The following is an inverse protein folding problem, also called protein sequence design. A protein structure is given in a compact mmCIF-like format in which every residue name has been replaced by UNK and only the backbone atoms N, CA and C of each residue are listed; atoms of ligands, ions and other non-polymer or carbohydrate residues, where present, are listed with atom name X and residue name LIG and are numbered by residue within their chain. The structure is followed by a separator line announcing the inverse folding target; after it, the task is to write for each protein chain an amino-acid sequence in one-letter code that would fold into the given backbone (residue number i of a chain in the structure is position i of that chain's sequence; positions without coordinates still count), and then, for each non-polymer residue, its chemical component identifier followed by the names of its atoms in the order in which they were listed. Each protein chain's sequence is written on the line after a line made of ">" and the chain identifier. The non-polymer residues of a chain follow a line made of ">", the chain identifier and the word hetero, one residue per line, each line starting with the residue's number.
data_IF_969930719551
#
_entry.id   IF_969930719551
#
_cell.length_a   1.000
_cell.length_b   1.000
_cell.length_c   1.000
_cell.angle_alpha   90.00
_cell.angle_beta   90.00
_cell.angle_gamma   90.00
#
_symmetry.space_group_name_H-M   'P 1'
#
loop_
_entity.id
_entity.type
_entity.pdbx_description
1 polymer ?
#
# COMPACT_ATOMS: atom_id res chain seq x y z
N UNK A 1 -6.71 0.20 -11.45
CA UNK A 1 -8.27 -0.03 -10.77
C UNK A 1 -8.10 -0.32 -8.86
N UNK A 2 -8.87 0.18 -8.26
CA UNK A 2 -8.86 0.41 -7.11
C UNK A 2 -8.81 -1.09 -6.31
N UNK A 3 -7.47 -0.94 -5.83
CA UNK A 3 -7.05 -2.28 -5.25
C UNK A 3 -8.20 -2.32 -3.53
N UNK A 4 -7.83 -3.73 -2.90
CA UNK A 4 -8.11 -3.65 -1.64
C UNK A 4 -7.46 -3.24 -0.91
N UNK A 5 -7.12 -2.23 0.45
CA UNK A 5 -6.43 -1.77 0.98
C UNK A 5 -7.13 -1.42 2.59
N UNK A 6 -5.81 -1.48 3.33
CA UNK A 6 -5.91 -1.32 5.03
C UNK A 6 -5.36 -0.03 5.10
N UNK A 7 -5.91 1.22 5.30
CA UNK A 7 -5.26 2.34 5.72
C UNK A 7 -5.49 2.61 7.54
N UNK A 8 -4.06 3.32 8.10
CA UNK A 8 -3.90 3.59 9.58
C UNK A 8 -3.65 4.74 9.47
N UNK A 9 -3.94 5.69 10.16
CA UNK A 9 -3.45 7.18 10.86
C UNK A 9 -2.19 6.94 11.94
N UNK A 10 -0.92 7.36 11.28
CA UNK A 10 0.05 7.59 12.62
C UNK A 10 -0.27 7.75 13.67
N UNK A 11 -0.10 7.21 14.89
CA UNK A 11 -0.17 7.66 16.40
C UNK A 11 0.42 8.40 16.80
N UNK A 12 1.33 9.46 16.43
CA UNK A 12 1.99 10.22 16.66
C UNK A 12 2.39 11.16 14.95
N UNK A 13 1.39 12.05 14.70
CA UNK A 13 1.71 12.68 13.60
C UNK A 13 2.79 13.56 13.06
N UNK A 14 3.70 13.13 12.74
CA UNK A 14 5.02 14.21 12.38
C UNK A 14 4.60 14.81 11.04
N UNK A 15 3.93 15.07 10.61
CA UNK A 15 3.62 16.05 9.33
C UNK A 15 4.69 14.47 7.94
N UNK A 16 4.79 13.48 8.41
CA UNK A 16 5.97 12.14 7.52
C UNK A 16 4.85 12.43 6.05
N UNK A 17 5.66 11.53 5.47
CA UNK A 17 4.83 11.17 4.19
C UNK A 17 4.25 10.17 4.47
N UNK A 18 3.23 9.50 4.20
CA UNK A 18 2.57 8.17 4.30
C UNK A 18 3.38 7.28 3.57
N UNK A 19 3.62 6.15 4.14
CA UNK A 19 4.12 4.78 3.87
C UNK A 19 3.16 3.81 2.96
N UNK A 20 3.35 3.42 2.00
CA UNK A 20 2.65 1.89 0.89
C UNK A 20 3.27 1.18 1.60
N UNK A 21 2.82 -0.26 1.95
CA UNK A 21 3.36 -1.09 2.02
C UNK A 21 2.71 -2.77 1.26
N UNK A 22 3.44 -2.87 0.62
CA UNK A 22 2.91 -3.93 -0.51
C UNK A 22 3.64 -5.19 -0.55
N UNK A 23 3.12 -6.12 -0.61
CA UNK A 23 3.24 -7.76 -0.37
C UNK A 23 3.92 -8.08 -1.31
N UNK A 24 4.86 -9.32 -0.78
CA UNK A 24 5.51 -10.38 -2.42
C UNK A 24 4.67 -10.84 -3.01
N UNK A 25 5.62 -12.23 -4.06
CA UNK A 25 4.53 -13.43 -4.46
C UNK A 25 3.45 -14.26 -3.39
N UNK A 26 2.35 -14.45 -4.05
CA UNK A 26 1.71 -15.42 -2.87
C UNK A 26 1.12 -14.64 -1.56
N UNK A 27 1.61 -13.16 -1.58
CA UNK A 27 1.43 -12.87 -0.20
C UNK A 27 -0.64 -12.09 -0.44
N UNK A 28 -0.75 -11.62 0.36
CA UNK A 28 -1.94 -10.64 0.91
C UNK A 28 -1.12 -9.63 1.87
N UNK A 29 -2.16 -8.56 2.23
CA UNK A 29 -1.64 -7.12 2.69
C UNK A 29 -1.23 -7.67 4.09
N UNK A 30 -1.60 -8.73 4.81
CA UNK A 30 -1.49 -8.55 6.23
C UNK A 30 0.14 -9.60 6.37
N UNK A 31 0.81 -9.88 5.10
CA UNK A 31 1.91 -10.14 5.29
C UNK A 31 2.73 -9.49 5.88
N UNK A 32 2.35 -8.29 5.81
CA UNK A 32 3.69 -6.86 6.19
C UNK A 32 3.04 -6.29 7.64
N UNK A 33 2.59 -6.96 8.57
CA UNK A 33 1.71 -7.02 9.37
C UNK A 33 2.78 -6.29 10.85
N UNK A 34 3.71 -7.16 10.90
CA UNK A 34 4.81 -6.98 11.74
C UNK A 34 5.59 -5.20 11.67
N UNK A 35 5.91 -5.31 9.98
CA UNK A 35 6.48 -3.61 10.18
C UNK A 35 5.63 -2.77 10.35
N UNK A 36 4.28 -3.04 9.81
CA UNK A 36 3.51 -1.89 9.88
C UNK A 36 3.10 -1.38 11.24
N UNK A 37 3.12 -2.80 12.39
CA UNK A 37 2.57 -2.00 13.52
C UNK A 37 4.46 -0.96 14.14
N UNK A 38 5.25 -0.93 13.34
CA UNK A 38 6.64 -0.43 14.12
C UNK A 38 6.15 1.06 12.98
N UNK A 39 5.96 1.03 11.92
CA UNK A 39 6.48 2.04 11.27
C UNK A 39 4.57 3.22 11.36
N UNK A 40 3.57 2.59 12.04
CA UNK A 40 1.83 3.49 12.51
C UNK A 40 2.85 4.17 13.80
N UNK A 41 4.11 4.34 14.39
CA UNK A 41 4.67 5.48 15.69
C UNK A 41 4.33 6.81 14.60
N UNK A 42 4.60 6.93 13.53
CA UNK A 42 5.14 8.36 13.14
C UNK A 42 4.60 8.31 11.66
N UNK A 43 4.35 7.47 11.08
CA UNK A 43 3.52 7.52 9.82
C UNK A 43 2.14 6.40 9.90
N UNK A 44 1.48 8.18 8.88
CA UNK A 44 0.24 7.15 7.66
C UNK A 44 0.53 5.41 7.17
N UNK A 45 0.17 4.59 7.29
CA UNK A 45 0.16 3.25 6.66
C UNK A 45 -0.96 2.73 5.39
N UNK A 46 -0.46 2.39 4.18
CA UNK A 46 -1.36 2.03 3.25
C UNK A 46 -0.79 0.60 2.79
N UNK A 47 -1.36 -0.32 3.72
CA UNK A 47 -0.84 -1.54 3.15
C UNK A 47 -2.26 -1.94 2.07
N UNK A 48 -1.53 -2.83 0.61
CA UNK A 48 -2.78 -3.03 -0.07
C UNK A 48 -2.51 -4.70 -0.82
N UNK A 49 -3.46 -5.34 -0.95
CA UNK A 49 -3.58 -6.46 -1.63
C UNK A 49 -3.03 -5.86 -3.13
N UNK A 50 -2.15 -6.82 -3.51
CA UNK A 50 -2.04 -6.27 -5.21
C UNK A 50 -3.08 -7.50 -6.31
N UNK A 51 -2.85 -6.54 -7.33
CA UNK A 51 -3.96 -7.28 -8.42
C UNK A 51 -3.71 -8.90 -8.41
N UNK A 52 -4.46 -9.70 -8.58
CA UNK A 52 -4.73 -10.69 -8.30
C UNK A 52 -4.54 -11.51 -7.18
N UNK A 53 -4.31 -10.95 -6.34
CA UNK A 53 -3.63 -11.04 -4.78
C UNK A 53 -4.84 -11.15 -3.70
N UNK A 54 -4.79 -11.97 -2.46
CA UNK A 54 -5.84 -11.37 -1.46
C UNK A 54 -7.57 -11.54 -1.68
N UNK A 55 -7.90 -10.05 -1.40
CA UNK A 55 -9.25 -9.36 -1.71
C UNK A 55 -9.32 -8.58 -2.70
N UNK A 56 -8.44 -8.11 -3.43
CA UNK A 56 -8.51 -7.17 -4.45
C UNK A 56 -8.79 -8.17 -5.86
N UNK A 57 -9.15 -7.34 -6.95
CA UNK A 57 -9.98 -7.87 -7.89
C UNK A 57 -8.96 -8.37 -8.96
N UNK A 58 -9.33 -9.37 -9.61
CA UNK A 58 -8.46 -10.57 -10.32
C UNK A 58 -8.73 -9.88 -11.92
N UNK A 59 -7.74 -9.24 -13.11
CA UNK A 59 -7.23 -9.77 -13.87
C UNK A 59 -6.31 -10.47 -14.55
N UNK A 60 -6.72 -10.31 -16.25
CA UNK A 60 -5.88 -11.43 -16.90
C UNK A 60 -4.16 -10.61 -17.28
N UNK A 61 -4.52 -9.58 -16.91
CA UNK A 61 -3.65 -9.04 -16.96
C UNK A 61 -2.69 -8.43 -15.99
N UNK A 62 -0.72 -8.97 -15.87
CA UNK A 62 -0.25 -8.96 -14.79
C UNK A 62 1.23 -8.55 -14.95
N UNK A 63 0.95 -6.72 -15.54
CA UNK A 63 2.46 -6.34 -15.79
C UNK A 63 2.41 -5.38 -15.01
N UNK A 64 3.62 -4.75 -14.85
CA UNK A 64 4.37 -3.89 -13.99
C UNK A 64 4.02 -2.17 -14.15
N UNK A 65 3.49 -1.86 -15.03
CA UNK A 65 3.42 -1.14 -15.64
C UNK A 65 1.58 -0.71 -14.71
N UNK A 66 0.82 -2.07 -15.21
CA UNK A 66 -0.65 -2.23 -14.93
C UNK A 66 -0.51 -2.00 -13.31
N UNK A 67 0.48 -2.37 -12.43
CA UNK A 67 0.80 -2.75 -11.24
C UNK A 67 0.89 -1.37 -10.49
N UNK A 68 1.78 -0.50 -11.34
CA UNK A 68 1.74 0.83 -10.43
C UNK A 68 0.88 1.83 -10.85
N UNK A 69 -0.40 1.60 -11.83
CA UNK A 69 -1.42 2.73 -11.96
C UNK A 69 -2.14 1.96 -10.96
N UNK A 70 -2.48 0.39 -10.80
CA UNK A 70 -3.19 0.43 -9.65
C UNK A 70 -2.86 0.85 -8.24
N UNK A 71 -1.77 0.93 -8.02
CA UNK A 71 -1.54 2.08 -7.08
C UNK A 71 -1.35 3.40 -6.98
N UNK A 72 -1.68 3.64 -8.18
CA UNK A 72 -1.82 5.46 -8.10
C UNK A 72 -3.77 5.66 -8.20
N UNK A 73 -4.26 4.82 -8.61
CA UNK A 73 -5.92 4.31 -8.42
C UNK A 73 -5.94 4.36 -7.37
N UNK A 74 -5.72 3.55 -6.54
CA UNK A 74 -5.85 3.42 -5.03
C UNK A 74 -5.38 4.50 -4.12
N UNK A 75 -4.27 4.89 -4.09
CA UNK A 75 -4.28 6.32 -3.33
C UNK A 75 -5.10 7.52 -3.74
N UNK A 76 -4.93 7.64 -5.32
CA UNK A 76 -5.90 8.79 -5.22
C UNK A 76 -7.28 9.12 -4.63
N UNK A 77 -7.91 7.08 -4.64
CA UNK A 77 -9.13 7.41 -4.09
C UNK A 77 -9.25 6.96 -2.33
N UNK A 78 -7.65 7.02 -1.73
CA UNK A 78 -7.68 7.75 -0.39
C UNK A 78 -7.29 9.21 -0.08
N UNK A 79 -6.95 10.36 -1.62
CA UNK A 79 -6.87 11.36 -1.36
C UNK A 79 -7.95 12.40 -0.83
N UNK A 80 -7.77 12.59 0.31
CA UNK A 80 -8.49 13.62 1.08
C UNK A 80 -7.23 14.23 1.50
N UNK A 81 -6.58 15.74 0.61
CA UNK A 81 -5.57 16.68 1.12
C UNK A 81 -4.59 16.08 2.26
N UNK A 82 -3.98 15.22 1.73
CA UNK A 82 -2.76 14.29 2.41
C UNK A 82 -1.17 15.00 1.96
N UNK A 83 -0.25 15.05 2.28
CA UNK A 83 0.88 15.48 1.77
C UNK A 83 1.77 14.39 0.33
N UNK A 84 2.43 14.68 -0.01
CA UNK A 84 3.09 13.97 -1.22
C UNK A 84 3.65 12.33 -0.36
N UNK A 85 3.57 11.06 -1.60
CA UNK A 85 3.99 10.00 -0.76
C UNK A 85 5.79 10.07 -0.48
N UNK A 86 6.74 9.75 0.12
CA UNK A 86 7.40 9.98 0.11
C UNK A 86 7.94 8.36 0.34
N UNK A 87 7.60 6.92 0.10
CA UNK A 87 7.94 5.65 0.25
C UNK A 87 6.83 4.84 -0.25
N UNK A 88 7.34 3.93 -1.22
CA UNK A 88 6.38 2.84 -1.47
C UNK A 88 7.39 1.52 -0.99
N UNK A 89 7.33 0.87 -0.22
CA UNK A 89 8.18 -0.34 -0.07
C UNK A 89 7.24 -1.78 0.01
N UNK A 90 8.54 -2.41 -1.05
CA UNK A 90 8.17 -3.83 -1.42
C UNK A 90 8.95 -4.86 -1.16
N UNK A 91 7.56 -5.98 -0.64
CA UNK A 91 8.49 -6.93 0.05
C UNK A 91 8.57 -7.87 -1.32
N UNK A 92 9.95 -8.14 -1.75
CA UNK A 92 10.22 -9.44 -2.73
C UNK A 92 11.45 -8.94 -3.55
N UNK A 93 11.92 -7.65 -3.55
CA UNK A 93 12.97 -6.74 -4.16
C UNK A 93 14.48 -6.78 -3.12
N UNK A 94 15.48 -7.82 -3.91
CA UNK A 94 16.45 -7.45 -3.53
C UNK A 94 16.89 -6.68 -4.18
#
# INVERSE_FOLDING_TARGET
>A
MKLNSRAQSAQNPHNHSPIVLVHGLFGSLDNLGILARDLIADHDIVQVDMRNHGLSPRSPEMTYPAMAQDLLDTLDAHRSSAPPLSAIRWAGKR
#
